data_IF_974560765608
#
_entry.id   IF_974560765608
#
_cell.length_a   1.000
_cell.length_b   1.000
_cell.length_c   1.000
_cell.angle_alpha   90.00
_cell.angle_beta   90.00
_cell.angle_gamma   90.00
#
_symmetry.space_group_name_H-M   'P 1'
#
loop_
_entity.id
_entity.type
_entity.pdbx_description
1 polymer ?
#
# COMPACT_ATOMS: atom_id res chain seq x y z
N UNK A 1 -6.65 -8.67 -11.01
CA UNK A 1 -5.77 -8.56 -10.16
C UNK A 1 -6.11 -10.18 -9.10
N UNK A 2 -7.00 -10.48 -9.08
CA UNK A 2 -7.75 -12.33 -8.62
C UNK A 2 -7.05 -13.33 -9.39
N UNK A 3 -7.45 -12.87 -10.43
CA UNK A 3 -7.21 -13.91 -11.37
C UNK A 3 -5.47 -13.90 -12.15
N UNK A 4 -4.83 -12.97 -11.79
CA UNK A 4 -3.57 -13.28 -11.90
C UNK A 4 -2.60 -13.28 -11.04
N UNK A 5 -3.12 -14.15 -9.17
CA UNK A 5 -2.32 -13.85 -8.63
C UNK A 5 -1.72 -13.07 -7.76
N UNK A 6 -2.50 -11.82 -8.29
CA UNK A 6 -1.42 -10.62 -8.08
C UNK A 6 -1.88 -9.90 -6.30
N UNK A 7 -3.61 -10.22 -6.41
CA UNK A 7 -4.12 -10.13 -4.98
C UNK A 7 -4.66 -11.57 -4.66
N UNK A 8 -4.55 -11.48 -3.00
CA UNK A 8 -5.18 -12.67 -2.80
C UNK A 8 -6.28 -12.66 -1.98
N UNK A 9 -7.46 -13.11 -2.31
CA UNK A 9 -8.81 -13.65 -1.79
C UNK A 9 -8.80 -14.38 -0.41
N UNK A 10 -9.33 -13.72 0.91
CA UNK A 10 -8.91 -14.44 1.92
C UNK A 10 -10.45 -16.22 2.12
N UNK A 11 -11.57 -15.04 2.18
CA UNK A 11 -12.27 -16.02 1.87
C UNK A 11 -13.38 -16.48 -0.08
N UNK A 12 -12.81 -17.57 -0.45
CA UNK A 12 -13.26 -17.27 -1.55
C UNK A 12 -15.04 -17.62 -1.82
N UNK A 13 -15.73 -17.24 -1.18
CA UNK A 13 -17.21 -17.37 -1.29
C UNK A 13 -17.59 -16.35 -1.06
N UNK A 14 -17.16 -14.91 -0.62
CA UNK A 14 -17.13 -13.44 -0.03
C UNK A 14 -16.40 -12.87 -1.26
N UNK A 15 -17.26 -12.05 -2.13
CA UNK A 15 -16.69 -10.96 -2.75
C UNK A 15 -16.06 -9.53 -1.93
N UNK A 16 -14.49 -9.20 -1.59
CA UNK A 16 -13.82 -8.62 -0.17
C UNK A 16 -14.40 -7.21 -0.71
N UNK A 17 -14.46 -6.12 -0.06
CA UNK A 17 -15.01 -4.73 0.36
C UNK A 17 -13.83 -4.10 0.58
N UNK A 18 -12.94 -4.46 1.11
CA UNK A 18 -11.81 -3.69 1.70
C UNK A 18 -10.56 -4.45 1.44
N UNK A 19 -9.73 -3.63 1.05
CA UNK A 19 -8.32 -4.28 1.03
C UNK A 19 -7.61 -3.16 1.78
N UNK A 20 -6.17 -3.83 2.89
CA UNK A 20 -5.18 -3.32 3.87
C UNK A 20 -3.99 -3.42 3.60
N UNK A 21 -3.76 -3.70 2.96
CA UNK A 21 -1.68 -3.88 2.20
C UNK A 21 -1.26 -5.12 2.75
N UNK A 22 -2.11 -6.02 3.56
CA UNK A 22 -1.82 -7.23 3.47
C UNK A 22 -0.77 -8.06 3.12
N UNK A 23 0.58 -8.61 3.56
CA UNK A 23 1.03 -9.58 2.87
C UNK A 23 0.83 -10.52 3.64
N UNK A 24 0.87 -11.93 2.42
CA UNK A 24 0.81 -13.18 3.63
C UNK A 24 0.98 -14.31 2.11
N UNK A 25 1.90 -15.56 2.77
CA UNK A 25 2.32 -16.36 1.82
C UNK A 25 1.25 -17.51 1.31
N UNK A 26 0.94 -18.12 0.61
CA UNK A 26 0.07 -19.15 -0.32
C UNK A 26 0.21 -19.79 1.20
N UNK A 27 1.13 -20.32 1.41
CA UNK A 27 1.00 -21.27 2.69
C UNK A 27 0.03 -20.97 3.94
N UNK A 28 0.55 -19.69 4.14
CA UNK A 28 -0.31 -18.93 5.45
C UNK A 28 -1.26 -18.60 5.29
N UNK A 29 -1.71 -18.12 4.24
CA UNK A 29 -3.10 -18.10 3.85
C UNK A 29 -3.97 -19.56 4.18
N UNK A 30 -3.39 -20.31 3.44
CA UNK A 30 -4.01 -22.24 3.27
C UNK A 30 -4.26 -22.57 4.73
N UNK A 31 -2.80 -22.08 5.63
CA UNK A 31 -3.72 -22.22 7.21
C UNK A 31 -4.54 -21.11 7.99
N UNK A 32 -4.61 -20.09 7.38
CA UNK A 32 -6.12 -19.07 7.94
C UNK A 32 -7.04 -19.58 7.76
N UNK A 33 -7.30 -20.11 6.00
CA UNK A 33 -8.68 -20.76 5.61
C UNK A 33 -9.08 -21.90 6.42
N UNK A 34 -8.23 -22.83 7.30
CA UNK A 34 -8.53 -23.58 8.47
C UNK A 34 -9.32 -23.47 9.08
N UNK A 35 -9.53 -22.20 9.55
CA UNK A 35 -10.36 -21.53 10.70
C UNK A 35 -12.04 -21.48 10.34
N UNK A 36 -12.45 -22.17 11.24
CA UNK A 36 -14.01 -22.82 10.89
C UNK A 36 -14.89 -21.47 11.01
N UNK A 37 -14.29 -21.06 12.33
CA UNK A 37 -15.11 -20.02 12.91
C UNK A 37 -15.13 -18.41 12.32
N UNK A 38 -15.54 -18.41 11.51
CA UNK A 38 -16.28 -16.84 10.87
C UNK A 38 -17.05 -16.38 11.33
N UNK A 39 -16.97 -15.18 11.51
CA UNK A 39 -18.26 -14.43 12.37
C UNK A 39 -17.81 -13.00 11.53
N UNK A 40 -19.46 -12.79 10.72
CA UNK A 40 -19.77 -11.91 9.83
C UNK A 40 -20.61 -11.11 10.42
N UNK A 41 -20.57 -9.95 11.17
CA UNK A 41 -21.62 -9.37 12.36
C UNK A 41 -21.10 -7.91 12.08
N UNK A 42 -20.34 -7.30 10.93
CA UNK A 42 -19.21 -6.08 11.12
C UNK A 42 -18.81 -5.80 12.06
N UNK A 43 -18.33 -4.31 12.73
CA UNK A 43 -17.43 -4.38 13.54
C UNK A 43 -17.65 -4.23 14.75
N UNK A 44 -16.29 -5.25 15.68
CA UNK A 44 -16.82 -4.95 16.88
C UNK A 44 -17.00 -3.24 17.77
N UNK A 45 -18.03 -3.33 18.22
CA UNK A 45 -18.40 -2.50 19.18
C UNK A 45 -18.26 -2.13 20.62
N UNK A 46 -18.80 -3.35 21.64
CA UNK A 46 -17.92 -3.42 22.58
C UNK A 46 -17.48 -5.13 23.01
N UNK A 47 -16.54 -4.81 23.69
CA UNK A 47 -16.29 -6.22 24.26
C UNK A 47 -16.58 -6.23 25.64
N UNK A 48 -17.87 -7.63 25.83
CA UNK A 48 -18.02 -7.63 26.84
C UNK A 48 -17.48 -8.91 27.82
N UNK A 49 -17.93 -9.12 29.11
CA UNK A 49 -17.59 -10.65 30.32
C UNK A 49 -18.63 -11.31 29.31
N UNK A 50 -18.17 -12.37 28.44
CA UNK A 50 -18.95 -13.73 27.81
C UNK A 50 -19.15 -13.23 26.51
N UNK A 51 -19.27 -11.99 25.68
CA UNK A 51 -19.68 -11.83 24.57
C UNK A 51 -19.12 -10.37 23.84
N UNK A 52 -18.97 -10.26 22.61
CA UNK A 52 -18.69 -9.45 21.78
C UNK A 52 -19.94 -8.53 21.44
N UNK A 53 -20.26 -7.09 21.21
CA UNK A 53 -21.19 -6.73 20.47
C UNK A 53 -20.70 -6.43 19.73
N UNK A 54 -21.02 -6.70 17.90
CA UNK A 54 -21.08 -5.95 16.75
C UNK A 54 -21.78 -5.39 16.46
N UNK A 55 -21.84 -4.76 14.92
CA UNK A 55 -22.78 -3.59 14.24
C UNK A 55 -24.12 -4.12 14.00
N UNK A 56 -23.91 -5.31 13.65
CA UNK A 56 -25.33 -6.57 13.09
C UNK A 56 -25.26 -7.28 14.49
N UNK A 57 -25.17 -7.47 15.46
CA UNK A 57 -25.33 -8.42 16.56
C UNK A 57 -24.61 -8.61 17.27
N UNK A 58 -25.38 -9.63 18.07
CA UNK A 58 -24.13 -9.99 19.37
C UNK A 58 -23.50 -11.87 19.35
N UNK A 59 -22.12 -11.55 19.44
CA UNK A 59 -21.26 -13.37 19.58
C UNK A 59 -21.02 -13.54 20.80
N UNK A 60 -21.14 -14.63 21.18
CA UNK A 60 -20.97 -15.28 22.35
C UNK A 60 -19.14 -16.04 22.29
N UNK A 61 -18.88 -15.62 23.50
CA UNK A 61 -17.56 -15.72 23.24
C UNK A 61 -17.30 -16.45 25.05
N UNK A 62 -16.26 -17.61 25.07
CA UNK A 62 -16.26 -18.20 26.37
C UNK A 62 -16.01 -17.45 27.38
N UNK A 63 -16.28 -17.69 28.72
CA UNK A 63 -15.60 -16.80 30.19
C UNK A 63 -14.21 -17.11 30.01
N UNK A 64 -13.39 -15.85 30.55
CA UNK A 64 -12.15 -16.07 30.57
C UNK A 64 -11.23 -15.76 29.15
N UNK A 65 -11.99 -15.79 27.81
CA UNK A 65 -11.26 -15.43 26.35
C UNK A 65 -10.70 -14.22 26.27
N UNK A 66 -9.04 -14.20 25.84
CA UNK A 66 -8.67 -13.61 25.65
C UNK A 66 -8.90 -12.44 24.40
N UNK A 67 -9.64 -11.49 23.99
CA UNK A 67 -10.03 -10.61 23.15
C UNK A 67 -8.60 -9.88 22.60
N UNK A 68 -8.39 -9.97 21.24
CA UNK A 68 -7.47 -9.64 20.44
C UNK A 68 -7.65 -8.55 18.92
N UNK A 69 -7.62 -7.58 19.26
CA UNK A 69 -8.00 -7.02 18.22
C UNK A 69 -7.15 -6.26 17.41
N UNK A 70 -7.23 -7.27 16.21
CA UNK A 70 -5.57 -6.77 15.38
C UNK A 70 -6.48 -6.19 13.92
N UNK A 71 -7.96 -5.93 14.27
CA UNK A 71 -8.60 -5.06 12.81
C UNK A 71 -8.41 -3.01 13.27
N UNK A 72 -7.77 -2.99 14.66
CA UNK A 72 -7.53 -1.44 14.51
C UNK A 72 -6.81 -0.89 13.44
N UNK A 73 -7.35 0.26 12.90
CA UNK A 73 -6.52 1.35 12.18
C UNK A 73 -5.53 1.91 12.41
N UNK A 74 -4.32 1.83 12.82
CA UNK A 74 -3.21 2.28 12.74
C UNK A 74 -3.07 3.51 11.89
N UNK A 75 -3.10 3.93 10.44
CA UNK A 75 -3.36 4.45 9.28
C UNK A 75 -4.05 4.87 9.04
N UNK A 76 -5.12 5.92 9.54
CA UNK A 76 -6.25 6.63 9.09
C UNK A 76 -5.96 7.25 7.86
N UNK A 77 -6.92 7.14 6.75
CA UNK A 77 -6.82 8.13 6.01
C UNK A 77 -7.16 9.42 6.51
N UNK A 78 -6.12 10.21 5.28
CA UNK A 78 -6.49 11.56 5.72
C UNK A 78 -6.21 12.07 4.18
N UNK A 79 -6.83 13.14 4.08
CA UNK A 79 -6.59 14.33 2.43
C UNK A 79 -4.82 14.05 2.59
N UNK A 80 -4.73 13.87 1.41
CA UNK A 80 -3.30 13.96 0.90
C UNK A 80 -2.67 15.96 1.15
N UNK A 81 -1.67 15.55 1.19
CA UNK A 81 -0.97 17.29 1.89
C UNK A 81 0.03 17.18 0.85
N UNK A 82 0.81 18.73 0.79
CA UNK A 82 2.45 18.84 0.80
C UNK A 82 3.19 18.15 1.47
N UNK A 83 4.09 17.37 1.22
CA UNK A 83 5.20 16.28 2.14
C UNK A 83 6.22 17.69 2.74
N UNK A 84 6.70 18.72 1.92
CA UNK A 84 7.41 19.73 2.12
C UNK A 84 6.48 20.69 1.81
N UNK A 85 5.98 21.89 3.02
CA UNK A 85 5.61 22.83 3.19
C UNK A 85 6.43 23.87 3.74
N UNK A 86 7.61 24.79 3.67
CA UNK A 86 8.37 25.56 4.44
C UNK A 86 8.92 24.32 5.65
N UNK A 87 8.70 24.92 6.43
CA UNK A 87 9.66 24.37 8.22
C UNK A 87 8.96 23.05 8.20
N UNK A 88 7.62 23.05 7.44
CA UNK A 88 7.10 21.74 8.17
C UNK A 88 7.19 20.73 7.25
N UNK A 89 7.63 18.97 7.54
CA UNK A 89 7.38 17.78 6.92
C UNK A 89 6.28 17.31 7.49
N UNK A 90 5.42 16.67 6.49
CA UNK A 90 4.02 15.88 6.82
C UNK A 90 4.62 14.91 6.05
N UNK A 91 4.43 13.71 7.33
CA UNK A 91 5.03 12.36 6.62
C UNK A 91 3.94 11.88 6.31
N UNK A 92 3.83 11.15 5.10
CA UNK A 92 2.74 10.54 4.21
C UNK A 92 3.77 8.95 3.51
N UNK A 93 2.73 8.17 2.97
CA UNK A 93 3.22 7.33 2.11
C UNK A 93 3.77 7.78 0.84
N UNK A 94 4.67 7.21 0.44
CA UNK A 94 5.04 7.73 -0.79
C UNK A 94 5.89 6.88 -1.74
N UNK A 95 5.49 5.16 -1.07
CA UNK A 95 5.67 4.17 -1.94
C UNK A 95 4.76 3.11 -1.40
N UNK A 96 3.57 2.53 -1.99
CA UNK A 96 2.29 1.34 -1.85
C UNK A 96 2.98 0.36 -0.17
N UNK A 97 2.01 0.70 0.33
CA UNK A 97 2.43 0.06 1.50
C UNK A 97 3.53 -0.16 2.41
N UNK A 98 4.19 0.99 2.03
CA UNK A 98 5.53 1.00 3.04
C UNK A 98 5.82 2.27 3.72
N UNK A 99 5.51 2.43 4.85
CA UNK A 99 5.51 3.44 5.82
C UNK A 99 6.72 3.34 5.99
N UNK A 100 7.29 2.57 6.58
CA UNK A 100 9.15 2.90 6.79
C UNK A 100 9.85 3.37 5.91
N UNK A 101 9.72 2.84 4.76
CA UNK A 101 10.70 2.96 3.66
C UNK A 101 10.12 5.02 3.26
N UNK A 102 8.60 5.26 3.14
CA UNK A 102 8.14 6.55 2.74
C UNK A 102 8.99 7.28 3.66
N UNK A 103 8.66 7.15 5.41
CA UNK A 103 9.49 8.32 6.47
C UNK A 103 10.81 8.65 5.84
N UNK A 104 11.79 6.94 5.40
CA UNK A 104 13.19 6.70 4.79
C UNK A 104 13.87 8.10 3.99
N UNK A 105 13.23 7.96 2.72
CA UNK A 105 12.37 8.59 1.39
C UNK A 105 12.49 10.00 1.34
N UNK A 106 11.90 10.49 2.75
CA UNK A 106 11.29 11.79 2.48
C UNK A 106 12.71 12.02 3.47
N UNK A 107 13.43 11.46 4.36
CA UNK A 107 14.61 11.97 5.30
C UNK A 107 15.72 12.22 4.20
N UNK A 108 16.21 10.92 3.17
CA UNK A 108 16.80 11.75 2.38
C UNK A 108 16.60 12.85 1.51
N UNK A 109 15.13 12.70 0.82
CA UNK A 109 15.01 14.06 0.01
C UNK A 109 15.23 15.40 0.87
N UNK A 110 14.64 15.14 2.02
CA UNK A 110 15.23 16.40 3.09
C UNK A 110 16.91 16.50 2.87
N UNK A 111 17.55 15.98 3.02
CA UNK A 111 18.72 15.95 3.50
C UNK A 111 19.44 16.56 2.69
N UNK A 112 19.27 16.23 1.18
CA UNK A 112 19.97 15.81 -0.09
C UNK A 112 19.86 17.48 -1.26
N UNK A 113 18.47 17.45 -0.75
CA UNK A 113 17.97 18.23 -2.17
C UNK A 113 16.75 20.02 -0.79
N UNK A 114 17.44 21.15 -1.55
CA UNK A 114 16.77 22.70 -1.14
C UNK A 114 15.61 23.03 -1.68
N UNK A 115 15.32 22.62 -2.93
CA UNK A 115 13.74 23.20 -3.43
C UNK A 115 12.71 22.43 -3.36
N UNK A 116 12.29 22.57 -2.86
CA UNK A 116 10.64 22.44 -2.01
C UNK A 116 9.88 22.00 -3.58
N UNK A 117 10.04 22.58 -4.38
CA UNK A 117 9.05 22.19 -5.38
C UNK A 117 9.20 20.58 -6.15
N UNK A 118 10.70 20.67 -6.44
CA UNK A 118 11.43 19.56 -6.51
C UNK A 118 11.22 18.24 -5.45
N UNK A 119 11.48 18.33 -4.26
CA UNK A 119 11.35 17.40 -3.09
C UNK A 119 9.93 16.89 -3.21
N UNK A 120 8.88 18.11 -3.70
CA UNK A 120 7.39 17.38 -3.30
C UNK A 120 6.73 16.80 -4.79
N UNK A 121 7.49 17.30 -5.68
CA UNK A 121 7.58 15.84 -6.68
C UNK A 121 8.51 14.37 -6.84
N UNK A 122 9.22 14.57 -6.19
CA UNK A 122 9.82 13.22 -5.85
C UNK A 122 9.18 12.59 -4.37
N UNK A 123 8.51 13.08 -3.81
CA UNK A 123 7.64 12.71 -2.68
C UNK A 123 6.18 12.88 -2.75
N UNK A 124 5.29 12.66 -3.41
CA UNK A 124 3.76 12.84 -4.40
C UNK A 124 3.53 11.29 -3.43
N UNK A 125 2.44 11.75 -2.21
CA UNK A 125 1.65 10.82 -1.73
C UNK A 125 0.89 9.57 -2.67
N UNK A 126 1.14 8.17 -2.34
CA UNK A 126 0.74 7.34 -2.69
C UNK A 126 -0.40 7.50 -1.67
N UNK A 127 -1.71 7.21 -1.88
CA UNK A 127 -3.23 6.91 -1.13
C UNK A 127 -2.87 5.71 -0.08
N UNK A 128 -3.03 5.46 0.94
CA UNK A 128 -3.35 4.46 1.57
C UNK A 128 -4.53 3.73 1.17
N UNK A 129 -4.53 2.46 0.90
CA UNK A 129 -5.97 1.87 0.56
C UNK A 129 -6.87 1.36 1.32
N UNK A 130 -7.97 1.27 1.22
CA UNK A 130 -9.07 0.74 2.16
C UNK A 130 -10.23 0.07 1.30
N UNK A 131 -10.94 0.56 0.26
CA UNK A 131 -11.87 0.05 -0.68
C UNK A 131 -10.90 -1.51 -1.42
N UNK A 132 -11.52 -2.19 -1.83
CA UNK A 132 -11.18 -2.93 -2.80
C UNK A 132 -11.06 -2.43 -3.93
N UNK A 133 -11.23 -1.43 -4.39
CA UNK A 133 -10.37 -0.39 -5.41
C UNK A 133 -9.71 0.12 -5.74
N UNK A 134 -9.09 0.68 -4.22
CA UNK A 134 -7.88 1.16 -4.13
C UNK A 134 -6.65 0.67 -4.78
N UNK A 135 -6.48 -0.84 -4.40
CA UNK A 135 -5.11 -0.99 -5.17
C UNK A 135 -4.63 -0.58 -6.76
N UNK A 136 -5.63 0.21 -7.45
CA UNK A 136 -5.31 0.56 -8.69
C UNK A 136 -4.73 1.84 -8.54
N UNK A 137 -5.69 3.27 -7.76
CA UNK A 137 -4.99 4.45 -7.34
C UNK A 137 -3.47 4.28 -6.63
N UNK A 138 -3.09 2.97 -5.60
CA UNK A 138 -1.90 2.53 -5.29
C UNK A 138 -1.09 2.66 -6.05
N UNK A 139 -0.93 1.34 -7.13
CA UNK A 139 0.15 0.91 -7.88
C UNK A 139 0.06 2.07 -8.86
N UNK A 140 -1.04 2.83 -9.40
CA UNK A 140 -0.84 3.98 -10.45
C UNK A 140 0.25 5.17 -9.72
N UNK A 141 -0.50 5.34 -8.38
CA UNK A 141 0.95 6.51 -7.81
C UNK A 141 2.44 6.16 -7.55
N UNK A 142 2.26 4.83 -7.34
CA UNK A 142 3.33 4.13 -7.14
C UNK A 142 4.15 4.04 -8.01
N UNK A 143 4.37 3.89 -9.35
CA UNK A 143 4.60 3.99 -10.54
C UNK A 143 4.78 5.00 -11.19
N UNK A 144 3.84 6.37 -10.89
CA UNK A 144 4.62 7.59 -11.21
C UNK A 144 5.55 7.78 -10.56
N UNK A 145 5.59 7.27 -8.98
CA UNK A 145 6.14 7.79 -8.47
C UNK A 145 8.27 7.18 -8.77
N UNK A 146 8.09 5.93 -8.98
CA UNK A 146 9.16 5.82 -9.81
C UNK A 146 9.72 5.69 -10.85
N UNK A 147 8.74 6.32 -11.65
CA UNK A 147 9.15 7.28 -13.18
C UNK A 147 10.12 8.14 -12.99
N UNK A 148 9.42 9.21 -11.21
CA UNK A 148 9.90 10.45 -11.71
C UNK A 148 11.53 10.40 -10.74
N UNK A 149 12.15 9.07 -9.81
CA UNK A 149 12.34 8.53 -9.30
C UNK A 149 13.74 8.29 -10.20
N UNK A 150 13.61 7.53 -10.73
CA UNK A 150 14.41 7.15 -11.95
C UNK A 150 14.90 8.65 -13.17
N UNK A 151 14.66 9.75 -12.74
CA UNK A 151 14.85 11.13 -13.29
C UNK A 151 16.16 11.16 -12.45
N UNK A 152 16.33 11.10 -11.20
CA UNK A 152 17.04 11.14 -9.99
C UNK A 152 18.17 10.52 -9.49
N UNK A 153 19.26 10.82 -9.92
CA UNK A 153 20.61 9.62 -9.81
C UNK A 153 20.80 10.07 -8.48
N UNK A 154 20.46 10.87 -7.40
CA UNK A 154 20.91 10.73 -6.02
C UNK A 154 19.85 10.16 -4.76
N UNK A 155 18.93 9.91 -5.32
CA UNK A 155 17.50 9.22 -5.26
C UNK A 155 17.37 7.91 -5.60
N UNK A 156 17.68 7.51 -6.86
CA UNK A 156 18.44 6.14 -6.79
C UNK A 156 19.40 5.38 -6.53
N UNK A 157 20.61 6.01 -5.86
CA UNK A 157 21.63 5.36 -5.40
C UNK A 157 21.69 5.61 -3.97
N UNK A 158 20.44 6.12 -3.64
CA UNK A 158 19.64 5.84 -2.45
C UNK A 158 19.18 4.67 -1.96
N UNK A 159 18.16 4.47 -3.03
CA UNK A 159 17.42 3.18 -3.23
C UNK A 159 18.21 1.92 -3.29
N UNK A 160 19.18 1.73 -4.19
CA UNK A 160 19.67 0.92 -3.80
C UNK A 160 20.81 0.66 -2.97
N UNK A 161 21.17 1.44 -1.84
CA UNK A 161 21.61 1.53 -0.53
C UNK A 161 20.90 0.90 0.46
N UNK A 162 19.13 1.07 0.50
CA UNK A 162 17.97 0.98 1.51
C UNK A 162 17.62 -0.14 1.61
N UNK A 163 18.29 -0.58 2.82
CA UNK A 163 17.66 -1.95 3.67
C UNK A 163 16.13 -1.85 3.85
N UNK A 164 15.32 -0.73 3.72
CA UNK A 164 14.61 -1.07 4.05
C UNK A 164 13.71 -0.68 2.99
N UNK A 165 14.19 -0.98 1.63
CA UNK A 165 13.57 -1.20 0.42
C UNK A 165 12.77 -2.54 0.11
N UNK A 166 12.07 -2.92 0.22
CA UNK A 166 11.68 -4.13 -0.62
C UNK A 166 12.16 -4.63 -1.91
N UNK A 167 12.53 -3.90 -2.69
CA UNK A 167 13.23 -3.92 -3.96
C UNK A 167 14.60 -3.33 -3.96
N UNK A 168 15.54 -3.27 -2.98
CA UNK A 168 16.92 -3.20 -2.85
C UNK A 168 18.24 -4.28 -2.97
N UNK A 169 19.10 -4.17 -3.92
CA UNK A 169 19.41 -3.56 -4.90
C UNK A 169 18.74 -4.11 -6.23
N UNK A 170 18.11 -2.95 -6.78
CA UNK A 170 17.64 -3.54 -8.11
C UNK A 170 18.14 -2.54 -9.31
N UNK A 171 18.57 -1.44 -8.94
CA UNK A 171 18.65 -0.68 -10.43
C UNK A 171 20.15 -0.17 -10.36
N UNK A 172 21.00 -1.38 -10.57
CA UNK A 172 22.23 -1.48 -10.91
C UNK A 172 22.52 -1.28 -12.54
N UNK A 173 22.58 0.44 -12.79
CA UNK A 173 23.30 0.90 -14.20
C UNK A 173 24.28 0.52 -14.40
N UNK A 174 25.89 -0.33 -13.67
CA UNK A 174 26.59 -1.04 -14.14
C UNK A 174 26.53 -2.37 -14.52
N UNK A 175 25.62 -2.72 -14.54
CA UNK A 175 25.20 -4.12 -15.40
C UNK A 175 24.30 -3.75 -16.63
N UNK A 176 24.64 -4.11 -17.80
CA UNK A 176 24.16 -4.14 -19.27
C UNK A 176 22.69 -4.97 -19.37
N UNK A 177 22.32 -6.01 -18.16
CA UNK A 177 21.15 -6.85 -18.15
C UNK A 177 20.07 -6.29 -17.04
N UNK A 178 20.79 -5.61 -16.43
CA UNK A 178 19.72 -4.88 -15.41
C UNK A 178 19.56 -3.19 -16.46
N UNK A 179 20.21 -3.16 -17.09
CA UNK A 179 19.62 -1.64 -17.58
C UNK A 179 18.42 -1.84 -18.40
N UNK A 180 18.60 -2.97 -19.31
CA UNK A 180 17.88 -3.87 -20.15
C UNK A 180 16.44 -3.90 -19.32
N UNK A 181 16.67 -4.30 -18.28
CA UNK A 181 14.99 -4.52 -17.29
C UNK A 181 14.74 -3.20 -17.18
N UNK A 182 15.54 -2.26 -16.83
CA UNK A 182 14.87 -0.53 -15.88
C UNK A 182 14.35 -0.51 -17.62
N UNK A 183 14.76 -0.17 -18.40
CA UNK A 183 14.83 0.63 -19.62
C UNK A 183 13.06 -0.39 -20.38
N UNK A 184 12.85 -1.82 -20.08
CA UNK A 184 11.68 -2.50 -20.64
C UNK A 184 10.61 -2.48 -19.34
N UNK A 185 10.89 -2.42 -18.11
CA UNK A 185 10.26 -1.61 -16.76
C UNK A 185 9.53 -0.17 -17.41
N UNK A 186 10.38 1.18 -17.68
CA UNK A 186 9.99 2.24 -18.06
C UNK A 186 8.97 2.24 -19.01
N UNK A 187 8.93 1.38 -20.16
CA UNK A 187 8.28 0.99 -21.49
C UNK A 187 7.23 0.63 -20.77
N UNK A 188 6.70 -0.55 -20.08
CA UNK A 188 5.94 -1.22 -19.41
C UNK A 188 5.19 -0.42 -18.85
N UNK A 189 5.57 0.84 -17.68
CA UNK A 189 4.83 1.58 -17.68
C UNK A 189 4.27 2.61 -17.97
N UNK A 190 4.97 2.91 -19.07
CA UNK A 190 4.40 4.03 -20.00
C UNK A 190 3.23 3.91 -20.91
N UNK A 191 3.09 2.13 -21.01
CA UNK A 191 1.69 1.59 -21.86
C UNK A 191 0.85 1.42 -20.68
N UNK A 192 0.86 0.97 -19.42
CA UNK A 192 0.38 0.36 -18.38
C UNK A 192 -0.44 1.68 -17.74
N UNK A 193 0.58 2.69 -17.53
CA UNK A 193 -0.16 4.24 -16.48
C UNK A 193 -1.95 4.60 -17.41
N UNK A 194 -1.79 5.00 -19.41
CA UNK A 194 -2.70 5.20 -19.58
C UNK A 194 -3.91 4.42 -19.18
N UNK A 195 -3.80 3.28 -19.46
CA UNK A 195 -4.83 2.02 -18.76
C UNK A 195 -4.82 1.69 -17.76
N UNK A 196 -4.46 2.27 -16.75
CA UNK A 196 -4.38 2.41 -14.88
C UNK A 196 -5.36 3.34 -14.81
N UNK A 197 -5.81 4.30 -15.45
CA UNK A 197 -6.70 5.56 -15.08
C UNK A 197 -8.06 5.19 -15.80
N UNK A 198 -7.64 5.09 -17.13
CA UNK A 198 -9.18 4.63 -17.87
C UNK A 198 -9.95 3.21 -16.63
N UNK A 199 -9.09 2.58 -16.51
CA UNK A 199 -9.78 1.46 -15.53
C UNK A 199 -10.47 2.06 -14.26
N UNK A 200 -9.42 2.72 -13.40
CA UNK A 200 -10.16 3.53 -11.98
C UNK A 200 -10.72 4.33 -12.59
N UNK A 201 -11.02 5.54 -13.80
CA UNK A 201 -12.02 6.32 -14.18
C UNK A 201 -13.20 5.14 -14.24
N UNK A 202 -13.57 4.23 -14.74
CA UNK A 202 -14.63 3.61 -15.03
C UNK A 202 -15.31 2.61 -13.63
N UNK A 203 -13.91 2.14 -12.86
CA UNK A 203 -14.43 1.52 -11.44
C UNK A 203 -15.02 2.91 -10.39
N UNK A 204 -14.95 4.36 -10.49
CA UNK A 204 -15.02 5.09 -9.61
C UNK A 204 -16.78 5.57 -10.04
N UNK A 205 -17.04 5.71 -11.52
CA UNK A 205 -18.26 5.43 -12.51
C UNK A 205 -19.07 4.76 -12.21
N UNK A 206 -19.06 3.42 -11.49
CA UNK A 206 -19.73 2.05 -11.11
C UNK A 206 -19.95 2.45 -9.80
N UNK A 207 -19.39 2.94 -8.93
CA UNK A 207 -19.54 3.35 -7.60
C UNK A 207 -20.50 4.67 -6.87
N UNK A 208 -20.83 5.23 -7.89
CA UNK A 208 -21.78 6.27 -7.86
C UNK A 208 -23.22 6.19 -8.02
#
# INVERSE_FOLDING_TARGET
MVACGQLRQFDPSVKPTNWRCATVTQLELEQLRRIPNIVRLGHVEVVASGALQLQQGRYQTAPGALQVDCAADGLKQRPAKKVFAGNRITLQTVRMCQQVYSAACIGNVAANLQDEARMNELCRPVPLPHRASDYLRCVLQDSENMLVWLTEPAVVSWLNASRVDLFSPYFDFGNPAVVAQIQAMGELLNHALPKLRELLEAATATAN
#
